data_IF_525717643225
#
_entry.id   IF_525717643225
#
_cell.length_a   1.000
_cell.length_b   1.000
_cell.length_c   1.000
_cell.angle_alpha   90.00
_cell.angle_beta   90.00
_cell.angle_gamma   90.00
#
_symmetry.space_group_name_H-M   'P 1'
#
loop_
_entity.id
_entity.type
_entity.pdbx_description
1 polymer ?
#
# COMPACT_ATOMS: atom_id res chain seq x y z
N UNK A 1 -15.28 3.21 -16.60
CA UNK A 1 -13.53 2.96 -16.54
C UNK A 1 -12.68 4.03 -15.92
N UNK A 2 -11.58 3.88 -15.23
CA UNK A 2 -11.38 5.08 -14.31
C UNK A 2 -9.49 5.48 -14.36
N UNK A 3 -9.78 6.58 -15.10
CA UNK A 3 -8.48 7.03 -15.46
C UNK A 3 -7.94 7.55 -14.49
N UNK A 4 -6.74 7.07 -13.58
CA UNK A 4 -6.02 7.42 -12.70
C UNK A 4 -4.82 8.21 -13.29
N UNK A 5 -3.95 8.96 -12.53
CA UNK A 5 -2.34 9.03 -12.32
C UNK A 5 -1.82 7.62 -11.48
N UNK A 6 -0.56 7.64 -11.63
CA UNK A 6 0.26 6.39 -11.22
C UNK A 6 1.18 7.50 -10.66
N UNK A 7 1.72 6.71 -9.32
CA UNK A 7 3.14 7.36 -9.01
C UNK A 7 3.93 5.87 -8.80
N UNK A 8 4.91 5.53 -9.19
CA UNK A 8 5.55 4.71 -9.50
C UNK A 8 6.65 4.63 -8.04
N UNK A 9 6.92 3.58 -6.94
CA UNK A 9 7.83 4.01 -5.81
C UNK A 9 8.18 2.59 -5.35
N UNK A 10 9.62 2.58 -4.91
CA UNK A 10 10.35 1.46 -4.81
C UNK A 10 9.33 0.86 -3.34
N UNK A 11 8.43 1.32 -3.09
CA UNK A 11 7.37 0.80 -1.54
C UNK A 11 5.91 0.33 -2.06
N UNK A 12 5.45 -0.16 -1.26
CA UNK A 12 4.07 -0.61 -1.49
C UNK A 12 2.80 -0.50 0.01
N UNK A 13 2.00 -0.36 -0.59
CA UNK A 13 1.02 0.18 0.58
C UNK A 13 0.35 -0.99 0.04
N UNK A 14 -1.14 -1.59 1.30
CA UNK A 14 -2.03 -2.19 1.00
C UNK A 14 -3.41 -1.10 1.37
N UNK A 15 -4.41 -1.66 0.73
CA UNK A 15 -5.68 -1.08 1.35
C UNK A 15 -5.76 -0.88 3.42
N UNK A 16 -6.31 0.12 2.99
CA UNK A 16 -6.43 0.66 4.62
C UNK A 16 -4.91 0.93 5.68
N UNK A 17 -3.97 0.80 4.36
CA UNK A 17 -2.20 1.36 4.88
C UNK A 17 -2.29 2.83 5.07
N UNK A 18 -1.83 3.54 5.69
CA UNK A 18 -0.99 4.79 5.58
C UNK A 18 0.24 4.93 5.75
N UNK A 19 0.92 6.24 4.56
CA UNK A 19 2.01 6.40 4.03
C UNK A 19 2.38 7.51 3.50
N UNK A 20 3.56 8.11 4.43
CA UNK A 20 4.08 9.42 4.07
C UNK A 20 4.60 9.52 3.03
N UNK A 21 4.43 10.40 2.15
CA UNK A 21 5.42 10.52 0.83
C UNK A 21 5.91 12.24 1.23
N UNK A 22 7.36 12.52 0.37
CA UNK A 22 7.57 13.45 0.08
C UNK A 22 7.80 13.96 -1.58
N UNK A 23 7.47 15.19 -1.62
CA UNK A 23 6.59 15.20 -2.98
C UNK A 23 7.98 16.26 -3.68
N UNK A 24 8.51 16.03 -4.53
CA UNK A 24 9.86 17.16 -4.91
C UNK A 24 9.76 17.24 -6.43
N UNK A 25 9.26 16.21 -7.43
CA UNK A 25 9.15 16.10 -8.39
C UNK A 25 8.48 16.78 -9.24
N UNK A 26 8.00 18.23 -10.31
CA UNK A 26 7.04 18.78 -10.24
C UNK A 26 5.99 18.26 -11.28
N UNK A 27 5.84 17.14 -11.48
CA UNK A 27 4.62 16.48 -12.60
C UNK A 27 3.93 15.89 -11.14
N UNK A 28 4.43 15.79 -9.77
CA UNK A 28 3.68 14.68 -8.65
C UNK A 28 3.54 16.06 -7.80
N UNK A 29 4.08 17.12 -7.88
CA UNK A 29 3.36 18.45 -7.16
C UNK A 29 1.97 18.77 -7.70
N UNK A 30 1.85 18.76 -9.23
CA UNK A 30 1.14 19.28 -10.01
C UNK A 30 0.02 18.38 -9.81
N UNK A 31 0.61 16.96 -9.87
CA UNK A 31 -0.58 15.16 -9.69
C UNK A 31 -1.23 15.91 -8.42
N UNK A 32 -0.42 15.76 -7.43
CA UNK A 32 -1.16 16.54 -5.80
C UNK A 32 -2.05 17.55 -6.08
N UNK A 33 -1.90 18.43 -6.20
CA UNK A 33 -2.34 19.51 -6.43
C UNK A 33 -3.49 19.29 -7.22
N UNK A 34 -4.20 18.79 -7.98
CA UNK A 34 -5.58 18.56 -8.61
C UNK A 34 -6.04 17.48 -8.18
N UNK A 35 -5.63 16.30 -7.34
CA UNK A 35 -6.41 15.00 -6.84
C UNK A 35 -6.85 16.10 -5.43
N UNK A 36 -6.05 16.89 -5.08
CA UNK A 36 -6.69 17.64 -3.53
C UNK A 36 -7.93 18.43 -4.07
N UNK A 37 -7.50 19.16 -5.39
CA UNK A 37 -8.49 19.95 -5.62
C UNK A 37 -10.01 19.33 -6.26
N UNK A 38 -9.77 17.92 -7.10
CA UNK A 38 -10.93 17.46 -7.36
C UNK A 38 -11.12 16.44 -6.41
N UNK A 39 -11.09 16.25 -4.85
CA UNK A 39 -11.44 15.25 -4.18
C UNK A 39 -10.71 13.56 -5.21
N UNK A 40 -9.83 13.62 -6.08
CA UNK A 40 -9.61 12.54 -6.43
C UNK A 40 -8.64 11.72 -5.66
N UNK A 41 -7.79 10.74 -6.42
CA UNK A 41 -6.90 10.12 -5.96
C UNK A 41 -5.95 9.47 -6.75
N UNK A 42 -4.66 8.76 -6.23
CA UNK A 42 -3.87 8.65 -7.42
C UNK A 42 -3.47 6.70 -6.95
N UNK A 43 -2.94 6.15 -8.02
CA UNK A 43 -2.15 4.74 -8.17
C UNK A 43 -1.07 4.62 -7.78
N UNK A 44 -0.10 3.70 -6.56
CA UNK A 44 0.86 3.25 -6.03
C UNK A 44 1.09 2.43 -6.30
N UNK A 45 2.40 1.99 -7.27
CA UNK A 45 2.69 1.14 -8.01
C UNK A 45 3.93 0.10 -8.07
N UNK A 46 4.32 -0.36 -7.66
CA UNK A 46 5.83 -0.86 -7.40
C UNK A 46 6.64 -1.16 -8.21
N UNK A 47 7.83 -0.06 -8.17
CA UNK A 47 8.93 -0.04 -9.38
C UNK A 47 9.29 -1.69 -9.44
N UNK A 48 9.64 -2.35 -10.33
CA UNK A 48 10.62 -3.49 -10.93
C UNK A 48 11.70 -2.71 -11.64
N UNK A 49 12.79 -3.06 -10.45
CA UNK A 49 14.44 -2.79 -10.78
C UNK A 49 14.65 -3.41 -11.75
N UNK A 50 14.20 -4.03 -12.73
CA UNK A 50 14.70 -4.93 -13.52
C UNK A 50 14.64 -3.69 -15.04
N UNK A 51 14.01 -2.85 -15.29
CA UNK A 51 13.61 -2.66 -16.49
C UNK A 51 13.14 -0.79 -16.30
N UNK A 52 12.97 -0.22 -15.44
CA UNK A 52 12.63 0.88 -14.90
C UNK A 52 10.87 1.02 -14.83
N UNK A 53 10.64 -0.44 -15.03
CA UNK A 53 9.09 -0.73 -14.96
C UNK A 53 8.32 -0.36 -13.41
N UNK A 54 6.82 -0.71 -13.90
CA UNK A 54 6.35 -1.04 -12.41
C UNK A 54 5.04 -2.24 -12.76
N UNK A 55 4.56 -3.09 -11.68
CA UNK A 55 4.01 -4.14 -11.53
C UNK A 55 2.26 -3.45 -12.09
N UNK A 56 1.21 -4.07 -12.73
CA UNK A 56 0.21 -3.54 -13.02
C UNK A 56 -1.07 -3.43 -11.83
N UNK A 57 -0.61 -4.21 -11.09
CA UNK A 57 -1.17 -4.63 -9.81
C UNK A 57 -0.73 -3.43 -8.70
N UNK A 58 -1.14 -2.15 -8.44
CA UNK A 58 -1.38 -1.72 -7.46
C UNK A 58 -2.48 -1.18 -6.22
N UNK A 59 -2.36 0.20 -5.84
CA UNK A 59 -3.14 0.43 -4.66
C UNK A 59 -3.54 1.65 -4.83
N UNK A 60 -4.81 2.37 -4.98
CA UNK A 60 -4.78 3.78 -5.42
C UNK A 60 -4.98 4.12 -3.68
N UNK A 61 -4.46 5.11 -4.30
CA UNK A 61 -4.52 5.84 -2.56
C UNK A 61 -5.39 7.71 -2.64
N UNK A 62 -6.26 7.80 -1.78
CA UNK A 62 -6.60 9.64 -0.97
C UNK A 62 -4.89 9.74 -0.41
N UNK A 63 -5.26 11.38 -0.58
CA UNK A 63 -4.18 12.25 -0.18
C UNK A 63 -5.18 12.61 1.57
N UNK A 64 -4.73 12.25 2.75
CA UNK A 64 -5.27 12.75 3.61
C UNK A 64 -5.04 14.03 4.35
N UNK A 65 -3.90 14.32 4.35
CA UNK A 65 -3.17 15.31 4.52
C UNK A 65 -1.85 15.82 4.06
N UNK A 66 -1.86 17.04 4.14
CA UNK A 66 -0.47 17.25 3.36
C UNK A 66 0.12 18.82 4.24
N UNK A 67 0.98 19.10 4.21
CA UNK A 67 2.07 20.17 4.69
C UNK A 67 2.94 20.65 4.22
N UNK A 68 3.63 21.56 4.57
CA UNK A 68 4.92 22.27 4.03
C UNK A 68 5.63 21.46 5.08
N UNK A 69 7.17 21.01 4.85
CA UNK A 69 8.37 20.02 5.55
C UNK A 69 9.15 21.76 5.91
N UNK A 70 9.65 21.14 7.02
CA UNK A 70 10.77 22.47 7.23
C UNK A 70 12.04 22.32 5.93
N UNK A 71 12.20 21.82 5.24
CA UNK A 71 12.96 21.92 4.25
C UNK A 71 12.50 22.35 3.04
N UNK A 72 11.02 22.74 3.12
CA UNK A 72 10.39 23.90 2.00
C UNK A 72 9.94 22.78 1.24
N UNK A 73 9.81 21.00 1.13
CA UNK A 73 9.42 20.02 0.58
C UNK A 73 7.79 20.08 0.89
N UNK A 74 7.22 19.10 -0.18
CA UNK A 74 5.46 18.97 0.31
C UNK A 74 5.67 17.51 1.03
N UNK A 75 5.19 17.86 1.83
CA UNK A 75 4.54 16.42 3.09
C UNK A 75 3.15 16.02 2.30
N UNK A 76 2.74 14.91 2.21
CA UNK A 76 1.72 14.50 2.19
C UNK A 76 1.65 12.87 3.35
N UNK A 77 -0.01 12.79 3.79
CA UNK A 77 -0.08 11.11 4.35
C UNK A 77 -1.30 10.62 3.06
N UNK A 78 -0.59 9.72 2.49
CA UNK A 78 -1.98 8.80 1.92
C UNK A 78 -2.16 7.70 2.64
N UNK A 79 -3.31 7.46 2.24
CA UNK A 79 -4.40 6.22 2.94
C UNK A 79 -4.86 5.55 1.46
N UNK A 80 -4.50 3.95 1.59
CA UNK A 80 -4.63 2.88 0.15
C UNK A 80 -6.13 2.60 0.42
N UNK A 81 -6.69 2.88 -0.70
CA UNK A 81 -8.10 2.54 -0.09
C UNK A 81 -9.03 1.21 -0.92
N UNK A 82 -8.30 0.80 -2.06
CA UNK A 82 -8.21 -0.79 -3.22
C UNK A 82 -7.46 -0.77 -3.93
N UNK A 83 -6.90 -1.95 -4.53
CA UNK A 83 -6.29 -2.09 -4.82
C UNK A 83 -7.05 -2.02 -6.83
N UNK A 84 -6.11 -2.05 -7.54
CA UNK A 84 -6.12 -1.88 -8.87
C UNK A 84 -5.39 -2.72 -9.69
N UNK A 85 -5.86 -2.82 -11.17
CA UNK A 85 -5.10 -3.77 -12.64
C UNK A 85 -5.14 -2.62 -13.23
N UNK A 86 -3.92 -2.46 -13.84
CA UNK A 86 -3.70 -1.48 -14.85
C UNK A 86 -3.94 -2.17 -16.47
N UNK A 87 -4.72 -1.77 -17.06
CA UNK A 87 -5.32 -2.07 -18.74
C UNK A 87 -4.03 -1.75 -19.29
N UNK A 88 -4.83 -0.32 -19.43
CA UNK A 88 -3.38 0.19 -20.33
C UNK A 88 -2.90 1.66 -20.04
N UNK A 89 -1.97 2.11 -20.27
CA UNK A 89 -1.16 3.38 -20.02
C UNK A 89 -0.74 4.47 -20.88
N UNK A 90 -1.14 5.84 -21.16
CA UNK A 90 -0.06 6.37 -21.89
C UNK A 90 0.68 7.73 -20.69
N UNK A 91 2.01 7.90 -20.75
CA UNK A 91 2.86 8.33 -20.25
C UNK A 91 2.41 10.16 -20.85
N UNK A 92 2.66 10.96 -19.81
CA UNK A 92 2.29 12.66 -20.86
C UNK A 92 3.94 13.06 -20.84
N UNK A 93 3.86 14.45 -22.04
CA UNK A 93 5.15 15.28 -21.67
C UNK A 93 5.99 15.63 -20.67
N UNK A 94 5.16 16.02 -19.66
CA UNK A 94 6.07 15.88 -18.96
C UNK A 94 6.39 14.60 -17.82
N UNK A 95 5.78 13.37 -18.30
CA UNK A 95 6.47 12.25 -17.97
C UNK A 95 5.30 11.61 -16.89
N UNK A 96 4.65 12.26 -16.16
CA UNK A 96 3.17 11.64 -15.70
C UNK A 96 2.55 10.53 -16.39
N UNK A 97 2.44 9.11 -15.84
CA UNK A 97 1.39 8.55 -16.22
C UNK A 97 0.20 8.39 -15.71
N UNK A 98 -0.32 8.10 -16.70
CA UNK A 98 -2.18 8.03 -16.57
C UNK A 98 -2.22 6.46 -17.34
N UNK A 99 -3.07 6.05 -16.14
CA UNK A 99 -3.44 4.69 -16.74
C UNK A 99 -4.70 4.70 -16.34
N UNK A 100 -5.74 3.75 -17.34
CA UNK A 100 -6.79 3.17 -17.43
C UNK A 100 -7.07 2.02 -16.25
N UNK A 101 -7.54 2.01 -15.13
CA UNK A 101 -7.36 0.89 -14.72
C UNK A 101 -8.80 0.34 -14.05
N UNK A 102 -8.61 -1.03 -13.39
CA UNK A 102 -10.00 -1.92 -13.24
C UNK A 102 -9.73 -2.01 -11.88
N UNK A 103 -10.49 -1.46 -11.01
CA UNK A 103 -10.67 -1.58 -9.63
C UNK A 103 -10.70 -2.72 -9.31
N UNK A 104 -9.96 -3.70 -8.26
CA UNK A 104 -9.80 -4.97 -7.77
C UNK A 104 -10.89 -4.85 -6.68
N UNK A 105 -12.21 -5.68 -6.98
CA UNK A 105 -13.40 -6.16 -5.47
C UNK A 105 -12.69 -6.51 -4.40
N UNK A 106 -12.35 -6.11 -3.26
CA UNK A 106 -11.90 -6.36 -2.37
C UNK A 106 -12.68 -7.66 -1.35
N UNK A 107 -12.17 -9.06 -1.11
CA UNK A 107 -12.93 -10.00 -0.21
C UNK A 107 -13.86 -9.63 0.51
N UNK A 108 -14.63 -9.87 1.23
CA UNK A 108 -15.55 -10.06 2.55
C UNK A 108 -14.25 -10.46 3.51
N UNK A 109 -14.18 -9.59 4.19
CA UNK A 109 -12.91 -9.34 5.61
C UNK A 109 -13.83 -11.15 6.40
N UNK A 110 -12.88 -11.87 6.66
CA UNK A 110 -12.69 -12.97 7.20
C UNK A 110 -11.92 -13.25 8.20
N UNK A 111 -12.86 -13.87 9.53
CA UNK A 111 -12.20 -13.62 10.72
C UNK A 111 -10.92 -14.66 10.95
N UNK A 112 -10.34 -14.25 11.44
CA UNK A 112 -8.70 -14.89 11.43
C UNK A 112 -9.09 -16.54 12.37
N UNK A 113 -8.74 -17.88 11.62
CA UNK A 113 -8.55 -18.93 12.54
C UNK A 113 -8.01 -19.02 14.06
N UNK A 114 -8.28 -19.98 15.01
CA UNK A 114 -7.74 -19.89 16.16
C UNK A 114 -6.21 -19.85 16.06
N UNK A 115 -5.84 -20.84 14.89
CA UNK A 115 -4.05 -21.43 15.01
C UNK A 115 -3.65 -20.40 14.12
N UNK A 116 -3.73 -19.36 13.56
CA UNK A 116 -3.22 -17.90 13.05
C UNK A 116 -3.57 -16.74 13.84
N UNK A 117 -4.23 -16.66 14.94
CA UNK A 117 -4.13 -15.74 16.03
C UNK A 117 -2.61 -15.36 16.44
N UNK A 118 -2.12 -16.19 16.62
CA UNK A 118 -0.33 -15.95 16.74
C UNK A 118 0.32 -14.89 16.58
N UNK A 119 -0.01 -14.63 14.88
CA UNK A 119 0.36 -13.64 13.79
C UNK A 119 -0.75 -12.37 13.89
N UNK A 120 -1.39 -12.29 14.84
CA UNK A 120 -2.20 -11.16 15.27
C UNK A 120 -1.87 -10.83 15.80
N UNK A 121 -1.46 -11.73 17.37
CA UNK A 121 -1.01 -11.17 18.35
C UNK A 121 0.51 -10.67 18.50
N UNK A 122 1.02 -11.13 17.32
CA UNK A 122 2.57 -11.08 16.98
C UNK A 122 2.67 -9.58 16.53
N UNK A 123 1.63 -9.16 15.54
CA UNK A 123 1.37 -7.57 14.41
C UNK A 123 1.26 -6.81 15.92
N UNK A 124 0.40 -6.64 16.86
CA UNK A 124 -0.66 -6.35 17.91
C UNK A 124 0.97 -6.16 18.88
N UNK A 125 1.57 -6.55 19.20
CA UNK A 125 2.96 -6.19 20.28
C UNK A 125 3.89 -5.58 19.35
N UNK A 126 4.22 -5.46 18.12
CA UNK A 126 5.00 -4.73 17.18
C UNK A 126 4.53 -3.28 17.39
N UNK A 127 2.99 -3.03 16.98
CA UNK A 127 2.54 -1.90 16.65
C UNK A 127 2.23 -1.24 18.12
N UNK A 128 2.84 -1.98 19.30
CA UNK A 128 2.80 -0.81 20.94
C UNK A 128 3.96 -0.88 20.94
N UNK A 129 5.12 -1.92 20.61
CA UNK A 129 6.12 -1.18 20.92
C UNK A 129 6.33 0.00 19.52
N UNK A 130 6.26 -0.16 18.46
CA UNK A 130 6.42 0.88 17.42
C UNK A 130 5.65 1.58 17.12
N UNK A 131 4.79 2.28 17.70
CA UNK A 131 3.50 3.38 17.14
C UNK A 131 3.45 3.89 15.84
N UNK A 132 4.72 4.33 15.48
CA UNK A 132 4.84 4.52 14.59
C UNK A 132 4.51 4.27 13.11
N UNK A 133 5.06 2.79 13.61
CA UNK A 133 4.33 2.27 12.40
C UNK A 133 2.90 2.10 11.89
N UNK A 134 2.09 2.75 12.34
CA UNK A 134 0.75 2.91 12.11
C UNK A 134 0.20 4.21 12.58
N UNK A 135 -0.73 4.40 11.78
CA UNK A 135 -1.32 6.00 12.59
C UNK A 135 -2.18 5.66 13.92
N UNK A 136 -1.58 6.60 14.72
CA UNK A 136 -2.35 6.32 15.83
C UNK A 136 -3.81 6.49 16.42
N UNK A 137 -4.42 7.55 15.30
CA UNK A 137 -6.06 7.49 15.60
C UNK A 137 -6.57 6.66 14.33
N UNK A 138 -5.72 6.06 13.92
CA UNK A 138 -6.27 4.85 12.81
C UNK A 138 -7.36 3.46 13.75
N UNK A 139 -7.92 3.20 13.04
CA UNK A 139 -8.90 2.24 13.15
C UNK A 139 -8.16 0.49 13.76
N UNK A 140 -7.74 -0.40 13.97
CA UNK A 140 -7.07 -1.51 14.26
C UNK A 140 -8.05 -2.83 14.44
N UNK A 141 -8.07 -3.83 13.72
CA UNK A 141 -8.93 -4.80 13.14
C UNK A 141 -8.49 -5.90 13.79
N UNK A 142 -7.55 -6.37 14.66
CA UNK A 142 -6.91 -7.60 15.19
C UNK A 142 -7.20 -8.49 14.43
N UNK A 143 -8.84 -8.84 14.49
CA UNK A 143 -9.94 -10.06 14.11
C UNK A 143 -10.35 -10.19 12.67
N UNK A 144 -9.75 -9.41 11.95
CA UNK A 144 -9.79 -9.65 10.42
C UNK A 144 -8.67 -9.99 9.48
N UNK A 145 -8.52 -10.81 8.96
CA UNK A 145 -7.52 -11.27 8.09
C UNK A 145 -7.02 -10.52 7.31
N UNK A 146 -8.05 -9.58 6.79
CA UNK A 146 -7.48 -8.94 5.42
C UNK A 146 -6.46 -7.55 6.13
N UNK A 147 -7.17 -7.13 7.36
CA UNK A 147 -6.26 -6.04 7.58
C UNK A 147 -5.02 -6.62 8.15
N UNK A 148 -4.70 -7.53 9.11
CA UNK A 148 -3.52 -8.25 9.86
C UNK A 148 -2.91 -8.66 8.83
N UNK A 149 -3.34 -9.09 7.73
CA UNK A 149 -2.16 -9.91 6.63
C UNK A 149 -1.68 -8.50 6.04
N UNK A 150 -2.28 -7.37 5.50
CA UNK A 150 -1.86 -5.97 5.20
C UNK A 150 -0.91 -5.44 6.19
N UNK A 151 -0.92 -5.24 7.09
CA UNK A 151 0.08 -4.75 7.73
C UNK A 151 0.98 -5.51 8.49
N UNK A 152 0.93 -6.60 8.50
CA UNK A 152 1.71 -7.32 8.28
C UNK A 152 2.67 -7.72 7.21
N UNK A 153 2.61 -7.73 6.18
CA UNK A 153 3.25 -7.09 4.73
C UNK A 153 3.91 -6.14 4.57
N UNK A 154 3.55 -4.97 5.12
CA UNK A 154 4.15 -3.54 5.00
C UNK A 154 5.47 -3.56 6.43
N UNK A 155 4.97 -3.93 7.40
CA UNK A 155 5.79 -3.72 8.36
C UNK A 155 7.40 -5.16 8.03
N UNK A 156 6.78 -5.99 7.94
CA UNK A 156 8.11 -7.52 8.02
C UNK A 156 8.85 -6.86 6.83
N UNK A 157 10.38 -7.58 7.24
CA UNK A 157 11.49 -7.19 6.26
C UNK A 157 11.89 -8.28 4.95
N UNK A 158 10.64 -8.36 4.07
CA UNK A 158 10.64 -8.91 3.33
C UNK A 158 11.35 -8.04 2.07
N UNK A 159 11.66 -8.67 1.16
CA UNK A 159 12.11 -8.22 -0.23
C UNK A 159 10.31 -7.74 -0.95
N UNK A 160 10.64 -6.55 -1.95
CA UNK A 160 9.53 -5.85 -2.11
C UNK A 160 8.82 -6.82 -3.38
N UNK A 161 9.17 -7.54 -3.80
CA UNK A 161 8.83 -8.49 -4.92
C UNK A 161 7.88 -9.36 -4.17
N UNK A 162 8.21 -9.96 -3.04
CA UNK A 162 7.49 -10.63 -2.42
C UNK A 162 6.32 -10.15 -1.64
N UNK A 163 6.21 -8.93 -1.26
CA UNK A 163 5.36 -7.82 -0.73
C UNK A 163 4.39 -8.40 -1.84
N UNK A 164 4.70 -7.73 -2.87
CA UNK A 164 4.13 -7.65 -4.20
C UNK A 164 3.14 -8.85 -4.50
N UNK A 165 4.04 -9.85 -4.62
CA UNK A 165 3.28 -11.03 -5.15
C UNK A 165 2.11 -11.59 -3.62
N UNK A 166 2.11 -10.81 -2.34
CA UNK A 166 0.94 -10.84 -1.35
C UNK A 166 -0.03 -9.86 -1.74
N UNK A 167 0.31 -8.89 -2.54
CA UNK A 167 -0.18 -7.86 -2.76
C UNK A 167 -1.61 -8.47 -3.78
N UNK A 168 -0.88 -9.10 -5.04
CA UNK A 168 -1.70 -9.85 -5.88
C UNK A 168 -2.55 -10.79 -5.85
N UNK A 169 -2.16 -11.67 -4.25
CA UNK A 169 -3.69 -12.91 -3.82
C UNK A 169 -4.46 -11.53 -3.21
N UNK A 170 -5.46 -12.72 -3.94
CA UNK A 170 -7.21 -12.36 -3.11
C UNK A 170 -7.61 -13.13 -2.48
N UNK A 171 -6.92 -14.09 -1.61
CA UNK A 171 -7.94 -14.42 -0.42
C UNK A 171 -7.04 -14.25 1.12
N UNK A 172 -7.49 -13.10 1.62
CA UNK A 172 -7.02 -13.47 2.84
C UNK A 172 -6.25 -13.82 3.59
N UNK A 173 -6.68 -15.27 3.84
CA UNK A 173 -6.18 -15.97 4.37
C UNK A 173 -5.43 -16.81 3.95
N UNK A 174 -5.10 -17.09 2.21
CA UNK A 174 -4.03 -17.55 1.84
C UNK A 174 -2.89 -16.35 1.96
N UNK A 175 -2.94 -14.87 2.03
CA UNK A 175 -2.04 -14.06 2.49
C UNK A 175 -1.55 -14.79 4.06
N UNK A 176 -2.23 -14.62 4.92
CA UNK A 176 -2.28 -14.82 6.26
C UNK A 176 -1.14 -16.26 6.28
N UNK A 177 -1.63 -17.21 5.73
CA UNK A 177 -0.58 -18.24 5.44
C UNK A 177 0.24 -18.40 4.95
N UNK A 178 0.78 -17.26 4.11
CA UNK A 178 2.23 -17.25 3.49
C UNK A 178 2.88 -16.96 4.43
N UNK A 179 2.47 -15.79 5.32
CA UNK A 179 2.76 -14.96 5.86
C UNK A 179 3.20 -15.96 7.58
N UNK A 180 2.51 -16.14 8.03
CA UNK A 180 2.76 -17.60 8.77
C UNK A 180 3.91 -18.23 7.94
N UNK A 181 4.17 -18.66 7.14
CA UNK A 181 5.09 -19.50 6.76
C UNK A 181 6.56 -18.93 6.74
N UNK A 182 6.87 -17.52 6.25
CA UNK A 182 7.35 -16.32 6.47
C UNK A 182 8.34 -16.47 8.04
N UNK A 183 7.62 -16.33 8.46
CA UNK A 183 7.61 -15.64 9.82
C UNK A 183 8.17 -16.74 10.56
N UNK A 184 7.64 -17.85 10.26
CA UNK A 184 7.85 -19.38 11.05
C UNK A 184 9.64 -19.64 10.27
N UNK A 185 9.53 -19.38 9.63
CA UNK A 185 11.07 -19.67 8.77
C UNK A 185 12.20 -18.93 9.13
N UNK A 186 11.55 -17.55 9.81
CA UNK A 186 12.96 -16.65 10.34
C UNK A 186 12.91 -16.43 12.03
N UNK A 187 11.72 -17.45 12.62
CA UNK A 187 12.24 -18.20 14.19
C UNK A 187 13.32 -19.30 14.19
N UNK A 188 13.43 -19.92 13.11
CA UNK A 188 14.47 -21.06 13.04
C UNK A 188 15.72 -21.09 12.48
N UNK A 189 15.98 -19.54 12.74
CA UNK A 189 17.72 -19.51 12.15
C UNK A 189 18.36 -18.62 13.48
#
# INVERSE_FOLDING_TARGET
MNNIPIFPLSSITFPGGYMPLRIFERRYLDMVKNCVKDNTGFGISLTNNIDNEYYDIGTYCKILDWEQMDDGLLGITIRGKSRYKIVNKVVKDDKLIIANVEMMDEPNFADIPKELMPYSDFLKNILEQYPKFYHDDAPKYFTESGWVSSRLTEILPMELKDKQVILEIEDYLVRLYRLKDYIDSKKNI
#
